data_IF_213161000117
#
_entry.id   IF_213161000117
#
_cell.length_a   1.000
_cell.length_b   1.000
_cell.length_c   1.000
_cell.angle_alpha   90.00
_cell.angle_beta   90.00
_cell.angle_gamma   90.00
#
_symmetry.space_group_name_H-M   'P 1'
#
loop_
_entity.id
_entity.type
_entity.pdbx_description
1 polymer ?
#
# COMPACT_ATOMS: atom_id res chain seq x y z
N UNK A 1 -17.38 -1.85 5.09
CA UNK A 1 -17.23 -0.21 5.30
C UNK A 1 -15.94 0.12 4.86
N UNK A 2 -16.08 1.13 4.23
CA UNK A 2 -14.97 1.67 3.38
C UNK A 2 -13.60 2.01 4.25
N UNK A 3 -12.69 1.89 3.94
CA UNK A 3 -11.46 2.59 4.60
C UNK A 3 -10.48 3.02 3.67
N UNK A 4 -9.28 3.73 4.29
CA UNK A 4 -8.12 3.95 3.42
C UNK A 4 -6.63 3.19 4.26
N UNK A 5 -5.75 3.34 3.56
CA UNK A 5 -4.61 2.57 4.13
C UNK A 5 -3.46 3.54 3.39
N UNK A 6 -2.34 3.51 4.26
CA UNK A 6 -0.95 4.07 4.19
C UNK A 6 -0.37 3.26 4.31
N UNK A 7 0.49 2.92 2.96
CA UNK A 7 1.67 1.82 3.34
C UNK A 7 3.16 2.60 2.70
N UNK A 8 4.15 2.62 3.48
CA UNK A 8 5.47 2.36 3.34
C UNK A 8 5.95 0.81 3.71
N UNK A 9 6.89 0.49 1.99
CA UNK A 9 7.70 -0.47 2.21
C UNK A 9 8.95 -0.34 1.83
N UNK A 10 9.96 -0.19 2.80
CA UNK A 10 11.16 -0.46 3.32
C UNK A 10 11.88 -1.61 3.18
N UNK A 11 12.43 -2.21 1.65
CA UNK A 11 13.26 -2.89 1.55
C UNK A 11 14.74 -2.62 2.01
N UNK A 12 15.76 -3.75 2.99
CA UNK A 12 16.52 -3.09 3.62
C UNK A 12 18.49 -3.61 3.03
N UNK A 13 17.89 -3.65 1.68
CA UNK A 13 19.25 -3.73 0.11
C UNK A 13 19.27 -2.96 -0.41
N UNK A 14 20.36 -3.40 -1.52
CA UNK A 14 20.54 -2.17 -2.20
C UNK A 14 19.68 -2.03 -3.28
N UNK A 15 19.11 -2.97 -3.62
CA UNK A 15 18.17 -2.80 -4.74
C UNK A 15 16.67 -2.68 -4.49
N UNK A 16 16.70 -1.82 -3.38
CA UNK A 16 15.53 -1.58 -2.86
C UNK A 16 14.32 -1.00 -3.70
N UNK A 17 14.45 -0.19 -4.61
CA UNK A 17 13.86 0.52 -5.96
C UNK A 17 12.96 -0.04 -6.71
N UNK A 18 13.67 -1.93 -6.55
CA UNK A 18 12.97 -2.69 -7.75
C UNK A 18 11.80 -3.38 -6.88
N UNK A 19 12.07 -3.26 -5.53
CA UNK A 19 10.84 -4.24 -4.84
C UNK A 19 10.00 -3.13 -4.32
N UNK A 20 10.16 -1.80 -4.35
CA UNK A 20 9.38 -0.81 -4.00
C UNK A 20 7.95 -0.84 -4.98
N UNK A 21 8.72 -0.62 -6.33
CA UNK A 21 8.43 0.01 -7.87
C UNK A 21 7.22 -1.35 -7.92
N UNK A 22 7.69 -2.66 -7.97
CA UNK A 22 7.12 -3.76 -8.32
C UNK A 22 5.67 -4.02 -7.13
N UNK A 23 5.77 -3.59 -5.88
CA UNK A 23 4.83 -3.66 -4.85
C UNK A 23 4.01 -2.46 -5.46
N UNK A 24 3.91 -1.53 -5.99
CA UNK A 24 2.95 -0.21 -6.03
C UNK A 24 2.29 -1.01 -7.52
N UNK A 25 3.41 -1.51 -8.57
CA UNK A 25 2.89 -1.59 -9.89
C UNK A 25 1.63 -2.78 -8.96
N UNK A 26 2.21 -3.82 -8.38
CA UNK A 26 0.87 -5.08 -8.01
C UNK A 26 -0.48 -4.19 -7.55
N UNK A 27 -0.45 -3.03 -7.10
CA UNK A 27 -1.27 -2.24 -5.98
C UNK A 27 -1.97 -1.74 -7.34
N UNK A 28 -1.25 -1.15 -7.65
CA UNK A 28 -2.26 -0.37 -9.03
C UNK A 28 -2.77 -1.77 -10.23
N UNK A 29 -2.24 -2.75 -10.58
CA UNK A 29 -3.24 -3.79 -10.77
C UNK A 29 -4.53 -4.78 -10.68
N UNK A 30 -5.12 -3.75 -9.32
CA UNK A 30 -6.03 -4.15 -8.69
C UNK A 30 -7.14 -3.44 -9.21
N UNK A 31 -8.00 -3.73 -8.46
CA UNK A 31 -9.53 -2.96 -8.81
C UNK A 31 -9.89 -1.37 -7.77
N UNK A 32 -9.09 -1.53 -6.61
CA UNK A 32 -9.07 0.04 -5.66
C UNK A 32 -8.45 0.97 -6.46
N UNK A 33 -9.03 1.87 -5.46
CA UNK A 33 -8.42 3.03 -6.09
C UNK A 33 -6.66 3.39 -5.06
N UNK A 34 -5.73 3.89 -6.42
CA UNK A 34 -4.48 4.07 -5.49
C UNK A 34 -3.89 5.22 -6.05
N UNK A 35 -3.29 5.90 -4.54
CA UNK A 35 -2.76 7.21 -5.07
C UNK A 35 -1.63 7.43 -4.16
N UNK A 36 -0.38 8.28 -4.93
CA UNK A 36 1.44 7.68 -4.47
C UNK A 36 1.34 9.37 -4.28
N UNK A 37 2.30 9.50 -3.39
CA UNK A 37 3.21 10.78 -3.15
C UNK A 37 4.78 9.92 -3.04
N UNK A 38 5.93 11.14 -2.81
CA UNK A 38 6.87 10.66 -2.31
C UNK A 38 7.22 9.98 -1.06
N UNK A 39 6.27 9.90 0.00
CA UNK A 39 6.98 9.36 0.98
C UNK A 39 6.03 8.12 1.56
N UNK A 40 4.81 7.66 0.79
CA UNK A 40 3.56 6.62 0.91
C UNK A 40 3.47 6.54 -0.49
N UNK A 41 2.13 5.27 -0.32
CA UNK A 41 1.59 4.77 -1.80
C UNK A 41 0.02 4.71 -0.48
N UNK A 42 -0.88 5.09 -0.87
CA UNK A 42 -2.42 5.18 -0.30
C UNK A 42 -3.09 4.13 -1.12
N UNK A 43 -4.48 3.30 -0.33
CA UNK A 43 -4.87 2.48 -1.14
C UNK A 43 -6.59 2.23 -0.11
N UNK A 44 -7.44 2.31 -1.28
CA UNK A 44 -8.67 2.71 -0.54
C UNK A 44 -9.71 1.48 -1.28
N UNK A 45 -10.90 1.22 -0.12
CA UNK A 45 -12.08 0.43 -0.57
C UNK A 45 -12.51 -0.15 0.68
N UNK A 46 -13.35 -1.24 0.06
CA UNK A 46 -14.37 -2.20 1.07
C UNK A 46 -13.09 -2.81 2.35
N UNK A 47 -13.24 -3.03 3.45
CA UNK A 47 -12.18 -3.10 4.39
C UNK A 47 -12.16 -4.98 3.83
N UNK A 48 -13.27 -5.35 3.69
CA UNK A 48 -13.51 -7.41 4.10
C UNK A 48 -12.72 -7.65 2.47
N UNK A 49 -13.09 -6.86 1.03
CA UNK A 49 -12.19 -7.28 0.23
C UNK A 49 -10.99 -6.57 0.27
N UNK A 50 -10.91 -5.18 0.55
CA UNK A 50 -9.55 -4.60 0.52
C UNK A 50 -7.98 -4.86 1.34
N UNK A 51 -8.72 -5.91 2.61
CA UNK A 51 -7.62 -6.39 3.85
C UNK A 51 -7.14 -7.62 3.09
N UNK A 52 -7.90 -8.91 2.80
CA UNK A 52 -7.41 -9.91 2.11
C UNK A 52 -6.47 -9.86 1.66
N UNK A 53 -6.86 -8.89 0.29
CA UNK A 53 -5.90 -8.65 -1.37
C UNK A 53 -4.68 -7.67 -0.80
N UNK A 54 -4.84 -7.06 0.50
CA UNK A 54 -3.16 -6.42 0.87
C UNK A 54 -2.77 -7.23 1.50
N UNK A 55 -3.43 -8.21 2.33
CA UNK A 55 -2.35 -9.24 3.01
C UNK A 55 -1.93 -10.58 2.05
N UNK A 56 -2.11 -10.57 0.80
CA UNK A 56 -1.70 -11.36 -0.06
C UNK A 56 -0.93 -10.57 -0.58
N UNK A 57 -0.81 -9.50 -1.21
CA UNK A 57 0.62 -8.46 -1.48
C UNK A 57 1.55 -8.26 -0.62
N UNK A 58 1.21 -8.13 0.39
CA UNK A 58 2.14 -8.11 1.69
C UNK A 58 3.19 -9.37 1.67
N UNK A 59 2.62 -10.47 1.85
CA UNK A 59 2.82 -11.98 1.95
C UNK A 59 3.97 -12.18 0.62
N UNK A 60 3.73 -11.46 -0.51
CA UNK A 60 4.56 -11.93 -1.35
C UNK A 60 5.26 -11.02 -1.46
N UNK A 61 5.52 -9.80 -0.91
CA UNK A 61 6.14 -8.97 -0.99
C UNK A 61 7.74 -9.67 -0.22
N UNK A 62 6.92 -10.15 0.90
CA UNK A 62 7.25 -10.59 2.10
C UNK A 62 8.48 -11.95 1.40
N UNK A 63 8.03 -12.45 0.80
CA UNK A 63 8.82 -14.00 0.36
C UNK A 63 9.65 -13.51 -0.51
N UNK A 64 9.71 -12.09 -1.50
CA UNK A 64 10.70 -11.74 -2.32
C UNK A 64 11.61 -10.91 -1.80
N UNK A 65 11.96 -10.66 -0.50
CA UNK A 65 12.58 -9.88 -0.05
C UNK A 65 13.53 -10.63 1.35
N UNK A 66 14.61 -10.54 1.32
CA UNK A 66 15.35 -11.18 2.60
C UNK A 66 15.55 -10.66 3.93
N UNK A 67 14.92 -9.10 4.05
CA UNK A 67 14.98 -8.37 4.96
C UNK A 67 14.25 -7.67 4.47
N UNK A 68 13.20 -7.02 4.91
CA UNK A 68 11.82 -5.72 5.00
C UNK A 68 11.38 -4.96 6.15
N UNK A 69 10.88 -4.10 6.28
CA UNK A 69 9.82 -3.71 7.11
C UNK A 69 8.71 -2.75 6.52
N UNK A 70 7.41 -3.11 6.54
CA UNK A 70 6.67 -2.66 6.39
C UNK A 70 5.68 -1.83 7.29
N UNK A 71 5.36 -0.19 6.47
CA UNK A 71 4.63 0.56 7.99
C UNK A 71 3.09 0.31 6.98
N UNK A 72 2.30 -0.18 8.22
CA UNK A 72 0.51 0.33 7.45
C UNK A 72 -0.11 1.20 8.61
N UNK A 73 -0.43 2.18 8.37
CA UNK A 73 -1.91 3.12 8.79
C UNK A 73 -3.35 2.75 8.02
N UNK A 74 -4.13 2.52 9.11
CA UNK A 74 -5.58 2.22 8.71
C UNK A 74 -6.33 3.22 9.14
N UNK A 75 -7.19 4.03 8.35
CA UNK A 75 -7.91 4.62 8.51
C UNK A 75 -9.40 4.00 8.31
N UNK A 76 -10.19 4.41 9.05
CA UNK A 76 -11.53 4.16 9.00
C UNK A 76 -12.21 4.71 8.25
N UNK A 77 -12.09 5.04 7.86
CA UNK A 77 -13.08 6.65 6.68
C UNK A 77 -12.19 6.28 5.37
N UNK A 78 -13.23 6.52 4.38
CA UNK A 78 -12.39 7.25 3.21
C UNK A 78 -12.06 8.44 2.84
N UNK A 79 -11.02 8.69 2.42
CA UNK A 79 -10.40 9.86 2.66
C UNK A 79 -9.56 10.03 1.09
N UNK A 80 -10.06 9.04 -0.19
CA UNK A 80 -9.63 9.30 -1.55
C UNK A 80 -9.98 10.42 -2.11
N UNK A 81 -10.69 11.45 -1.52
CA UNK A 81 -10.82 12.74 -2.15
C UNK A 81 -10.57 14.20 -0.95
N UNK A 82 -9.85 13.43 0.19
CA UNK A 82 -9.41 14.60 0.80
C UNK A 82 -8.93 15.60 -0.06
N UNK A 83 -9.01 17.30 0.02
CA UNK A 83 -8.25 18.19 -0.13
C UNK A 83 -8.15 19.47 0.43
N UNK A 84 -7.05 19.55 1.22
CA UNK A 84 -6.60 20.94 1.77
C UNK A 84 -7.47 21.73 1.88
N UNK A 85 -7.90 22.43 2.54
CA UNK A 85 -8.85 23.52 3.22
C UNK A 85 -8.37 24.79 3.63
N UNK A 86 -7.11 24.52 4.07
CA UNK A 86 -6.39 26.13 4.46
C UNK A 86 -5.33 26.16 3.60
#
# INVERSE_FOLDING_TARGET
MKISVDLTLSPLQDDYEIHVINFIKSLRDSKFTVLENPLSTQIFGEYDELMPYLNSQIKTAFEKQKICVLTMKVVKTDRSNYEPDF
#
